data_IF_078455267645
#
_entry.id   IF_078455267645
#
_cell.length_a   1.000
_cell.length_b   1.000
_cell.length_c   1.000
_cell.angle_alpha   90.00
_cell.angle_beta   90.00
_cell.angle_gamma   90.00
#
_symmetry.space_group_name_H-M   'P 1'
#
loop_
_entity.id
_entity.type
_entity.pdbx_description
1 polymer ?
#
# COMPACT_ATOMS: atom_id res chain seq x y z
N UNK A 1 14.60 -5.47 -35.28
CA UNK A 1 13.64 -5.39 -35.15
C UNK A 1 13.00 -4.67 -34.77
N UNK A 2 12.10 -3.50 -35.18
CA UNK A 2 12.17 -2.72 -34.68
C UNK A 2 10.21 -3.10 -33.77
N UNK A 3 10.56 -2.59 -32.27
CA UNK A 3 9.52 -2.82 -31.12
C UNK A 3 8.37 -2.16 -31.84
N UNK A 4 7.05 -3.29 -31.52
CA UNK A 4 5.52 -2.13 -32.00
C UNK A 4 5.44 -0.91 -30.71
N UNK A 5 5.36 -0.10 -31.05
CA UNK A 5 4.50 1.23 -29.79
C UNK A 5 3.67 0.34 -28.86
N UNK A 6 3.26 -0.18 -29.17
CA UNK A 6 2.09 -1.02 -27.85
C UNK A 6 2.94 -1.50 -26.74
N UNK A 7 4.34 -1.69 -27.46
CA UNK A 7 5.36 -2.88 -26.44
C UNK A 7 6.19 -1.82 -25.78
N UNK A 8 6.42 -0.79 -26.31
CA UNK A 8 7.15 0.63 -25.71
C UNK A 8 5.92 1.22 -24.73
N UNK A 9 4.79 0.90 -24.75
CA UNK A 9 4.23 1.72 -23.48
C UNK A 9 3.58 0.76 -22.53
N UNK A 10 4.03 -0.62 -22.90
CA UNK A 10 3.94 -1.29 -21.42
C UNK A 10 5.55 -1.82 -21.05
N UNK A 11 6.28 -0.74 -21.38
CA UNK A 11 7.71 -1.10 -20.87
C UNK A 11 8.15 -2.06 -19.85
N UNK A 12 8.14 -3.33 -20.70
CA UNK A 12 8.57 -4.16 -20.46
C UNK A 12 9.70 -4.71 -21.02
N UNK A 13 11.04 -4.89 -20.31
CA UNK A 13 12.35 -4.67 -20.94
C UNK A 13 11.73 -6.45 -21.21
N UNK A 14 12.87 -7.02 -22.69
CA UNK A 14 12.93 -8.30 -23.06
C UNK A 14 13.36 -9.13 -22.57
N UNK A 15 14.33 -8.99 -21.10
CA UNK A 15 14.79 -9.78 -19.84
C UNK A 15 13.98 -9.89 -19.08
N UNK A 16 12.92 -9.18 -18.77
CA UNK A 16 11.81 -9.48 -18.10
C UNK A 16 10.62 -10.44 -18.20
N UNK A 17 10.15 -10.06 -19.52
CA UNK A 17 9.23 -11.06 -20.73
C UNK A 17 10.21 -12.33 -20.63
N UNK A 18 11.44 -12.55 -20.94
CA UNK A 18 12.12 -13.89 -20.99
C UNK A 18 12.43 -15.13 -19.54
N UNK A 19 12.47 -14.11 -18.73
CA UNK A 19 12.26 -14.51 -17.18
C UNK A 19 10.99 -15.00 -16.76
N UNK A 20 9.78 -14.07 -17.25
CA UNK A 20 7.86 -14.49 -17.53
C UNK A 20 8.15 -15.74 -17.62
N UNK A 21 8.28 -15.39 -19.38
CA UNK A 21 7.87 -16.86 -20.34
C UNK A 21 8.66 -18.64 -19.41
N UNK A 22 10.04 -17.96 -18.96
CA UNK A 22 10.49 -19.14 -18.69
C UNK A 22 9.98 -19.75 -16.96
N UNK A 23 9.81 -18.86 -16.26
CA UNK A 23 9.25 -18.97 -14.96
C UNK A 23 7.88 -20.00 -15.09
N UNK A 24 7.23 -19.37 -16.37
CA UNK A 24 5.79 -20.19 -16.35
C UNK A 24 5.69 -21.46 -17.09
N UNK A 25 6.44 -21.53 -18.40
CA UNK A 25 6.97 -22.98 -18.61
C UNK A 25 7.68 -23.70 -17.46
N UNK A 26 8.62 -23.34 -16.82
CA UNK A 26 8.85 -24.17 -15.72
C UNK A 26 8.25 -24.90 -14.48
N UNK A 27 7.11 -23.78 -14.78
CA UNK A 27 5.78 -24.37 -13.58
C UNK A 27 4.78 -24.75 -14.02
N UNK A 28 4.60 -24.72 -15.51
CA UNK A 28 3.82 -26.04 -16.01
C UNK A 28 4.57 -27.29 -15.81
N UNK A 29 5.81 -27.36 -16.42
CA UNK A 29 6.16 -28.94 -16.01
C UNK A 29 5.77 -29.41 -14.86
N UNK A 30 6.38 -28.37 -13.64
CA UNK A 30 6.12 -29.02 -12.28
C UNK A 30 4.71 -29.42 -11.83
N UNK A 31 3.68 -28.50 -12.84
CA UNK A 31 2.34 -29.07 -11.97
C UNK A 31 2.48 -30.32 -12.83
N UNK A 32 2.32 -30.85 -13.97
CA UNK A 32 2.89 -31.78 -14.57
C UNK A 32 3.33 -32.86 -14.06
N UNK A 33 3.96 -32.96 -13.18
CA UNK A 33 5.26 -33.73 -12.40
C UNK A 33 4.37 -33.60 -10.58
N UNK A 34 3.15 -33.04 -10.45
CA UNK A 34 2.52 -33.02 -9.36
C UNK A 34 2.76 -31.87 -8.22
N UNK A 35 4.56 -31.28 -8.18
CA UNK A 35 5.08 -30.42 -7.70
C UNK A 35 4.08 -29.40 -7.80
N UNK A 36 4.40 -28.81 -6.00
CA UNK A 36 3.60 -27.35 -6.06
C UNK A 36 4.62 -26.26 -6.63
N UNK A 37 3.83 -25.05 -6.62
CA UNK A 37 4.29 -23.75 -6.96
C UNK A 37 5.56 -22.97 -6.08
N UNK A 38 6.93 -22.88 -7.24
CA UNK A 38 7.85 -21.92 -6.17
C UNK A 38 8.32 -20.36 -6.51
N UNK A 39 8.93 -19.98 -6.00
CA UNK A 39 9.09 -18.75 -6.18
C UNK A 39 10.32 -18.56 -7.18
N UNK A 40 10.15 -18.28 -7.83
CA UNK A 40 11.55 -17.56 -9.18
C UNK A 40 11.48 -16.08 -8.86
N UNK A 41 12.96 -15.93 -8.94
CA UNK A 41 13.71 -14.04 -8.65
C UNK A 41 12.69 -13.29 -7.73
N UNK A 42 12.39 -14.31 -6.88
CA UNK A 42 11.30 -13.46 -5.77
C UNK A 42 10.05 -13.06 -6.59
N UNK A 43 9.32 -13.66 -7.46
CA UNK A 43 8.36 -13.72 -7.43
C UNK A 43 7.59 -14.92 -7.55
N UNK A 44 5.98 -15.16 -7.65
CA UNK A 44 5.10 -16.29 -7.70
C UNK A 44 5.08 -16.08 -9.09
N UNK A 45 4.63 -17.47 -9.89
CA UNK A 45 4.52 -17.38 -10.93
C UNK A 45 2.77 -16.75 -11.68
N UNK A 46 2.14 -15.56 -11.38
CA UNK A 46 1.24 -15.52 -11.99
C UNK A 46 1.03 -15.09 -12.94
N UNK A 47 -0.33 -15.69 -13.61
CA UNK A 47 -0.75 -15.26 -15.11
C UNK A 47 -0.94 -13.88 -15.59
N UNK A 48 -0.48 -13.02 -16.09
CA UNK A 48 -0.46 -11.82 -16.66
C UNK A 48 -1.98 -11.78 -17.26
N UNK A 49 -3.06 -10.90 -16.90
CA UNK A 49 -4.10 -10.85 -17.95
C UNK A 49 -4.20 -9.04 -18.35
N UNK A 50 -4.26 -9.19 -19.53
CA UNK A 50 -4.42 -7.72 -19.91
C UNK A 50 -3.58 -6.91 -19.84
N UNK A 51 -2.30 -7.70 -19.41
CA UNK A 51 -0.81 -6.46 -18.89
C UNK A 51 -0.99 -5.99 -17.42
N UNK A 52 -2.10 -6.88 -16.23
CA UNK A 52 -1.91 -6.73 -15.11
C UNK A 52 -1.81 -7.94 -14.43
N UNK A 53 -0.47 -7.91 -13.43
CA UNK A 53 0.02 -9.06 -12.74
C UNK A 53 -1.25 -9.65 -11.92
N UNK A 54 -1.88 -9.21 -11.27
CA UNK A 54 -2.61 -9.57 -10.47
C UNK A 54 -3.99 -8.96 -10.27
N UNK A 55 -4.62 -9.47 -11.05
CA UNK A 55 -6.44 -8.69 -11.36
C UNK A 55 -7.20 -9.00 -10.29
N UNK A 56 -7.05 -10.10 -9.46
CA UNK A 56 -7.99 -9.59 -8.13
C UNK A 56 -7.40 -9.05 -6.96
N UNK A 57 -6.00 -8.94 -6.75
CA UNK A 57 -5.30 -8.03 -5.85
C UNK A 57 -5.38 -6.98 -6.31
N UNK A 58 -5.42 -6.08 -7.79
CA UNK A 58 -6.15 -5.09 -7.88
C UNK A 58 -7.18 -4.67 -7.87
N UNK A 59 -8.36 -5.58 -8.03
CA UNK A 59 -9.52 -5.13 -7.44
C UNK A 59 -9.99 -4.70 -6.29
N UNK A 60 -9.24 -5.51 -5.67
CA UNK A 60 -9.29 -5.16 -4.07
C UNK A 60 -9.14 -4.45 -3.52
N UNK A 61 -7.49 -4.14 -4.15
CA UNK A 61 -6.83 -2.91 -3.36
C UNK A 61 -7.46 -1.80 -4.11
N UNK A 62 -8.25 -1.44 -5.35
CA UNK A 62 -9.76 -0.62 -5.76
C UNK A 62 -10.65 -0.28 -5.06
N UNK A 63 -11.22 -1.30 -4.14
CA UNK A 63 -12.19 -1.57 -3.81
C UNK A 63 -11.84 -1.02 -2.35
N UNK A 64 -10.53 -1.46 -1.36
CA UNK A 64 -10.75 -0.76 -0.12
C UNK A 64 -10.24 0.79 -0.87
N UNK A 65 -9.90 1.00 -1.53
CA UNK A 65 -9.48 2.74 -1.93
C UNK A 65 -10.48 3.40 -2.15
N UNK A 66 -11.50 3.00 -2.89
CA UNK A 66 -12.96 3.09 -2.81
C UNK A 66 -13.95 3.99 -1.53
N UNK A 67 -13.91 2.67 -0.42
CA UNK A 67 -14.32 2.71 0.46
C UNK A 67 -13.69 3.15 1.44
N UNK A 68 -12.21 3.64 1.61
CA UNK A 68 -11.94 4.75 2.23
C UNK A 68 -12.12 5.89 1.76
N UNK A 69 -11.67 6.27 0.36
CA UNK A 69 -12.38 7.50 -0.27
C UNK A 69 -13.54 8.13 0.33
N UNK A 70 -14.69 7.13 0.61
CA UNK A 70 -16.23 7.59 0.61
C UNK A 70 -16.45 7.37 1.95
N UNK A 71 -15.65 6.98 2.75
CA UNK A 71 -15.83 6.96 4.85
C UNK A 71 -15.32 8.66 4.72
N UNK A 72 -13.77 8.74 4.53
CA UNK A 72 -13.19 9.94 4.29
C UNK A 72 -14.17 11.29 4.08
N UNK A 73 -14.63 11.07 2.93
CA UNK A 73 -15.67 12.08 2.48
C UNK A 73 -17.11 12.01 3.38
N UNK A 74 -17.41 10.99 3.62
CA UNK A 74 -18.61 11.06 4.39
C UNK A 74 -18.33 11.60 6.18
N UNK A 75 -16.90 11.53 6.44
CA UNK A 75 -17.00 12.21 7.99
C UNK A 75 -16.66 13.81 7.38
N UNK A 76 -15.75 14.27 6.35
CA UNK A 76 -16.07 15.65 5.58
C UNK A 76 -17.52 16.49 6.22
N UNK A 77 -18.24 16.03 5.34
CA UNK A 77 -19.25 15.95 5.03
C UNK A 77 -20.07 16.38 6.41
N UNK A 78 -19.90 15.15 7.41
CA UNK A 78 -20.61 15.16 8.95
C UNK A 78 -20.31 16.56 9.36
N UNK A 79 -18.72 16.87 9.72
CA UNK A 79 -17.95 17.49 10.26
C UNK A 79 -18.75 19.17 9.88
N UNK A 80 -18.70 19.41 8.80
CA UNK A 80 -18.65 20.62 8.05
C UNK A 80 -20.11 21.28 8.03
N UNK A 81 -20.88 20.33 7.09
CA UNK A 81 -22.12 20.36 6.96
C UNK A 81 -23.33 20.36 8.38
N UNK A 82 -23.23 19.14 8.51
CA UNK A 82 -24.16 18.51 10.09
C UNK A 82 -23.81 19.16 11.26
N UNK A 83 -22.60 19.23 11.85
CA UNK A 83 -21.81 19.21 12.99
C UNK A 83 -21.96 21.40 13.55
N UNK A 84 -22.84 21.28 14.56
CA UNK A 84 -22.37 22.97 14.59
C UNK A 84 -20.54 23.43 15.22
N UNK A 85 -20.32 24.44 14.26
CA UNK A 85 -19.22 24.69 14.79
C UNK A 85 -18.66 25.75 16.08
N UNK A 86 -17.60 25.70 16.79
CA UNK A 86 -17.92 26.40 17.73
C UNK A 86 -17.75 27.61 17.16
N UNK A 87 -18.09 29.06 18.52
CA UNK A 87 -17.94 30.27 18.27
C UNK A 87 -16.51 30.63 17.31
N UNK A 88 -15.44 29.65 17.88
CA UNK A 88 -14.19 30.01 17.20
C UNK A 88 -13.97 29.09 15.97
N UNK A 89 -14.58 28.72 15.11
CA UNK A 89 -14.53 28.10 13.64
C UNK A 89 -13.89 26.78 13.85
N UNK A 90 -13.46 26.54 15.36
CA UNK A 90 -13.41 25.11 15.12
C UNK A 90 -14.18 24.13 15.24
N UNK A 91 -13.74 22.92 14.38
CA UNK A 91 -14.56 21.74 14.63
C UNK A 91 -14.71 21.23 16.19
N UNK A 92 -15.96 20.43 16.15
CA UNK A 92 -16.17 20.25 17.63
C UNK A 92 -15.65 19.16 17.95
N UNK A 93 -15.31 18.34 17.23
CA UNK A 93 -13.83 16.85 17.50
C UNK A 93 -12.86 17.53 17.63
N UNK A 94 -12.19 17.46 18.85
CA UNK A 94 -10.57 17.71 18.72
C UNK A 94 -9.45 17.09 18.13
N UNK A 95 -10.42 15.72 17.59
CA UNK A 95 -9.24 14.68 16.57
C UNK A 95 -9.51 15.06 15.61
N UNK A 96 -10.01 16.06 15.26
CA UNK A 96 -10.28 16.01 13.66
C UNK A 96 -9.51 15.74 12.62
N UNK A 97 -8.89 16.63 12.76
CA UNK A 97 -7.55 16.84 12.35
C UNK A 97 -6.53 15.16 12.14
N UNK A 98 -6.44 14.51 13.18
CA UNK A 98 -5.79 13.01 12.97
C UNK A 98 -6.37 12.23 11.94
N UNK A 99 -7.98 12.72 12.09
CA UNK A 99 -8.71 11.96 11.16
C UNK A 99 -8.56 11.85 9.79
N UNK A 100 -8.28 13.42 9.19
CA UNK A 100 -8.17 13.70 7.76
C UNK A 100 -6.39 13.16 7.54
N UNK A 101 -5.64 13.18 8.32
CA UNK A 101 -4.22 12.48 8.02
C UNK A 101 -4.42 10.81 8.12
N UNK A 102 -5.08 10.25 8.54
CA UNK A 102 -5.79 9.04 8.75
C UNK A 102 -6.39 8.44 6.98
N UNK A 103 -7.81 9.26 6.86
CA UNK A 103 -7.79 9.48 5.62
C UNK A 103 -6.68 9.30 4.40
N UNK A 104 -6.19 10.22 3.74
CA UNK A 104 -5.06 10.55 3.46
C UNK A 104 -4.20 9.80 3.38
N UNK A 105 -3.21 9.25 4.88
CA UNK A 105 -2.32 7.99 4.31
C UNK A 105 -3.24 6.45 3.88
N UNK A 106 -4.53 6.41 4.61
CA UNK A 106 -5.36 5.24 3.83
C UNK A 106 -5.24 5.56 2.13
N UNK A 107 -5.64 6.52 1.80
CA UNK A 107 -5.88 6.40 0.41
C UNK A 107 -4.30 6.66 -0.58
N UNK A 108 -3.34 7.39 0.29
CA UNK A 108 -1.92 7.08 -0.50
C UNK A 108 -1.59 5.37 -0.37
N UNK A 109 -2.06 5.23 0.90
CA UNK A 109 -1.19 3.46 0.70
C UNK A 109 -2.34 1.72 -0.21
N UNK A 110 -3.49 2.65 -0.41
CA UNK A 110 -4.49 1.01 -1.08
C UNK A 110 -4.16 1.98 -2.22
N UNK A 111 -3.81 3.38 -2.93
CA UNK A 111 -3.06 3.30 -4.23
C UNK A 111 -1.68 2.88 -4.83
N UNK A 112 -0.93 3.15 -4.11
CA UNK A 112 0.08 2.07 -4.41
C UNK A 112 0.18 0.90 -4.17
N UNK A 113 -0.99 0.00 -3.46
CA UNK A 113 -1.39 -1.08 -3.39
C UNK A 113 -1.84 -1.58 -4.90
N UNK A 114 -2.44 -0.95 -5.09
CA UNK A 114 -3.11 -0.91 -6.64
C UNK A 114 -2.70 -0.90 -7.71
N UNK A 115 -1.51 0.22 -7.73
CA UNK A 115 -0.48 0.10 -8.66
C UNK A 115 0.49 -0.65 -8.56
N UNK A 116 0.72 -1.38 -7.71
CA UNK A 116 1.79 -2.65 -7.05
C UNK A 116 1.32 -3.44 -7.81
N UNK A 117 0.09 -3.99 -7.63
CA UNK A 117 -0.55 -5.48 -8.26
C UNK A 117 -0.66 -5.25 -9.47
N UNK A 118 -1.04 -3.83 -10.14
CA UNK A 118 -1.00 -3.71 -11.51
C UNK A 118 0.00 -3.89 -12.09
N UNK A 119 0.97 -3.58 -11.61
CA UNK A 119 2.47 -3.34 -12.11
C UNK A 119 3.64 -3.56 -11.04
N UNK A 120 3.95 -4.70 -10.77
CA UNK A 120 5.04 -5.19 -10.06
C UNK A 120 6.66 -4.56 -10.53
N UNK A 121 7.22 -3.21 -9.96
CA UNK A 121 8.51 -2.63 -10.51
C UNK A 121 8.87 -2.76 -9.27
N UNK A 122 10.30 -2.43 -9.23
CA UNK A 122 10.94 -2.32 -7.39
C UNK A 122 10.64 -0.82 -6.94
N UNK A 123 9.91 0.22 -7.68
CA UNK A 123 9.67 1.16 -7.49
C UNK A 123 8.68 1.33 -6.60
N UNK A 124 7.68 0.62 -7.57
CA UNK A 124 6.38 0.48 -7.04
C UNK A 124 6.09 0.00 -6.00
N UNK A 125 7.05 -1.28 -5.53
CA UNK A 125 6.86 -2.18 -4.70
C UNK A 125 7.79 -1.35 -3.13
N UNK A 126 8.41 -0.78 -3.26
CA UNK A 126 8.72 0.20 -2.15
C UNK A 126 8.21 1.35 -1.76
N UNK A 127 7.31 1.73 -2.86
CA UNK A 127 6.46 2.50 -2.40
C UNK A 127 4.79 2.29 -1.83
N UNK A 128 4.66 1.02 -2.21
CA UNK A 128 3.67 0.16 -1.60
C UNK A 128 3.91 -0.11 0.17
N UNK A 129 5.30 -0.94 0.44
CA UNK A 129 5.57 -1.21 1.46
C UNK A 129 6.10 0.28 2.24
N UNK A 130 6.30 0.87 1.96
CA UNK A 130 6.60 2.77 2.88
C UNK A 130 5.09 2.80 3.19
N UNK A 131 4.34 3.13 2.48
CA UNK A 131 2.76 3.54 2.83
C UNK A 131 2.00 2.26 3.25
N UNK A 132 2.44 1.21 3.14
CA UNK A 132 1.59 0.23 4.39
C UNK A 132 2.64 0.21 5.63
N UNK A 133 3.76 0.58 5.84
CA UNK A 133 4.26 0.98 6.94
C UNK A 133 3.77 2.32 7.48
N UNK A 134 3.84 3.48 6.95
CA UNK A 134 3.44 4.78 7.16
C UNK A 134 1.88 4.67 7.74
N UNK A 135 1.24 3.80 7.36
CA UNK A 135 -0.31 4.04 7.39
C UNK A 135 -0.47 2.57 8.85
N UNK A 136 0.65 1.86 9.02
CA UNK A 136 0.09 1.20 10.65
C UNK A 136 0.76 1.98 11.40
N UNK A 137 1.62 2.38 11.12
CA UNK A 137 2.37 3.72 12.71
C UNK A 137 1.74 4.60 12.42
N UNK A 138 1.00 5.03 11.84
CA UNK A 138 0.15 6.23 12.00
C UNK A 138 -1.11 5.66 12.25
N UNK A 139 -1.92 4.68 12.33
CA UNK A 139 -2.98 3.90 13.26
C UNK A 139 -2.32 3.70 14.55
N UNK A 140 -1.70 2.74 14.74
CA UNK A 140 -0.69 2.93 16.28
C UNK A 140 -0.92 4.27 16.85
N UNK A 141 -0.02 5.52 16.55
CA UNK A 141 -0.07 6.42 16.99
C UNK A 141 -1.97 6.98 17.46
N UNK A 142 -2.70 7.19 16.34
CA UNK A 142 -3.80 7.36 16.14
C UNK A 142 -4.89 6.45 17.47
N UNK A 143 -4.33 5.24 17.41
CA UNK A 143 -4.99 4.20 18.70
C UNK A 143 -4.99 4.84 20.05
N UNK A 144 -3.31 5.13 20.43
CA UNK A 144 -2.88 5.22 21.38
C UNK A 144 -3.33 6.80 21.58
N UNK A 145 -3.29 7.73 21.20
CA UNK A 145 -3.83 9.13 21.24
C UNK A 145 -5.34 9.00 21.71
N UNK A 146 -6.17 8.02 21.10
CA UNK A 146 -7.38 8.29 21.35
C UNK A 146 -7.99 7.15 22.27
N UNK A 147 -7.47 6.45 22.68
CA UNK A 147 -7.76 5.21 23.83
C UNK A 147 -7.48 5.57 24.53
N UNK A 148 -6.40 6.60 25.09
CA UNK A 148 -5.64 7.18 26.25
C UNK A 148 -6.54 8.26 26.41
N UNK A 149 -7.22 9.10 25.27
CA UNK A 149 -7.74 10.67 25.44
C UNK A 149 -7.01 11.52 25.16
N UNK A 150 -5.63 11.70 25.01
CA UNK A 150 -4.59 12.25 24.74
C UNK A 150 -5.02 13.87 24.43
N UNK A 151 -5.50 14.58 25.01
CA UNK A 151 -5.81 16.14 24.51
C UNK A 151 -4.55 17.28 24.43
N UNK A 152 -3.66 16.87 25.33
CA UNK A 152 -2.74 18.03 25.33
C UNK A 152 -2.05 17.69 24.07
N UNK A 153 -1.46 18.87 23.74
CA UNK A 153 -0.79 18.90 22.61
C UNK A 153 0.66 18.72 22.80
N UNK A 154 1.35 18.97 24.08
CA UNK A 154 2.48 18.74 24.24
C UNK A 154 2.82 17.14 24.38
N UNK A 155 1.78 16.47 25.51
CA UNK A 155 1.63 15.05 24.92
C UNK A 155 1.52 14.18 23.69
N UNK A 156 0.80 14.85 22.88
CA UNK A 156 0.79 14.28 21.74
C UNK A 156 1.66 14.24 20.63
N UNK A 157 2.50 15.19 21.05
CA UNK A 157 3.80 15.16 20.24
C UNK A 157 5.07 14.29 20.80
N UNK A 158 5.14 14.39 22.27
CA UNK A 158 5.79 13.18 22.82
C UNK A 158 5.43 11.76 22.90
N UNK A 159 4.21 11.30 22.99
CA UNK A 159 4.02 9.82 22.19
C UNK A 159 4.04 9.84 20.52
N UNK A 160 3.65 10.64 19.54
CA UNK A 160 4.01 10.61 17.87
C UNK A 160 5.56 10.49 17.41
N UNK A 161 6.29 11.46 18.57
CA UNK A 161 7.53 11.65 17.88
C UNK A 161 8.62 10.56 17.85
N UNK A 162 8.37 9.91 18.62
CA UNK A 162 9.30 8.31 18.94
C UNK A 162 8.90 7.61 18.22
N UNK A 163 7.50 6.95 17.73
CA UNK A 163 6.57 6.26 16.86
C UNK A 163 7.17 6.68 15.21
N UNK A 164 7.17 7.93 15.02
CA UNK A 164 7.21 8.49 13.74
C UNK A 164 8.80 8.23 13.80
N UNK A 165 10.10 8.62 14.88
CA UNK A 165 11.25 8.25 14.10
C UNK A 165 11.17 6.77 13.73
N UNK A 166 10.61 6.13 14.91
CA UNK A 166 10.93 4.49 14.41
C UNK A 166 9.98 3.96 13.21
N UNK A 167 9.51 4.88 12.53
CA UNK A 167 8.73 4.42 11.60
C UNK A 167 9.29 5.00 10.22
N UNK A 168 10.13 5.93 10.14
CA UNK A 168 10.76 7.13 9.43
C UNK A 168 12.22 6.13 9.35
N UNK A 169 12.80 5.38 10.31
CA UNK A 169 13.94 4.63 10.25
C UNK A 169 13.55 3.16 9.56
N UNK A 170 12.47 2.87 10.15
CA UNK A 170 12.08 1.58 9.21
C UNK A 170 11.87 1.34 8.21
N UNK A 171 10.99 2.54 7.26
CA UNK A 171 10.89 2.77 6.09
C UNK A 171 12.09 3.08 5.50
N UNK A 172 13.02 3.91 5.54
CA UNK A 172 14.68 3.62 5.01
C UNK A 172 15.30 2.54 5.30
N UNK A 173 15.42 1.89 6.14
CA UNK A 173 15.81 0.33 6.55
C UNK A 173 15.42 -0.58 5.10
N UNK A 174 13.88 -0.46 4.83
CA UNK A 174 13.41 -1.52 4.01
C UNK A 174 13.51 -0.72 2.29
N UNK A 175 13.55 0.94 2.22
CA UNK A 175 14.30 1.18 0.67
C UNK A 175 16.02 0.81 0.34
N UNK A 176 16.69 1.01 1.75
CA UNK A 176 17.88 0.00 1.31
C UNK A 176 18.65 -1.04 1.37
N UNK A 177 17.78 -1.81 1.67
CA UNK A 177 18.33 -3.05 2.17
C UNK A 177 17.39 -4.43 0.87
N UNK A 178 18.09 -5.40 0.70
CA UNK A 178 17.21 -6.26 -0.01
C UNK A 178 16.50 -7.06 0.73
N UNK A 179 15.25 -6.94 0.38
CA UNK A 179 14.41 -7.99 1.14
C UNK A 179 14.77 -9.52 0.61
N UNK A 180 14.67 -10.17 1.85
CA UNK A 180 14.42 -11.22 1.33
C UNK A 180 13.41 -12.10 2.17
N UNK A 181 12.79 -12.56 0.32
CA UNK A 181 11.35 -12.89 0.35
C UNK A 181 11.32 -14.69 0.26
N UNK A 182 11.92 -15.11 1.36
CA UNK A 182 12.73 -16.53 1.60
C UNK A 182 11.44 -17.20 2.43
N UNK A 183 10.02 -16.19 3.16
CA UNK A 183 9.07 -17.03 3.86
C UNK A 183 7.77 -16.22 3.86
N UNK A 184 7.09 -15.80 2.70
CA UNK A 184 6.27 -15.46 3.07
C UNK A 184 5.05 -16.56 1.78
N UNK A 185 4.93 -17.54 2.24
CA UNK A 185 3.82 -18.55 1.92
C UNK A 185 2.57 -17.60 3.01
N UNK A 186 1.11 -17.79 2.62
CA UNK A 186 0.27 -16.85 3.01
C UNK A 186 0.27 -15.95 2.80
N UNK A 187 -0.42 -15.40 1.56
CA UNK A 187 -2.20 -15.72 1.22
C UNK A 187 -2.20 -16.09 0.01
#
# INVERSE_FOLDING_TARGET
>A
MQEPLYLRWKQWDCQSDCRYCCMLDREQEKAALGHGPVKYHGKWPFKRVYGIQEPFSVALSALNLAMHFHGWLSFFILLYYKLPLKPDKKPYYDYTGLWHIYGLLSLNSWFWSAVFHSRDVDLTEKLDYSSAVALLGYSLILAILRSFNVREEAARVMVSAPLLAFITTHILYLNNYQMDYGIIAIF
#
